data_IF_115023816424
#
_entry.id   IF_115023816424
#
_cell.length_a   1.000
_cell.length_b   1.000
_cell.length_c   1.000
_cell.angle_alpha   90.00
_cell.angle_beta   90.00
_cell.angle_gamma   90.00
#
_symmetry.space_group_name_H-M   'P 1'
#
loop_
_entity.id
_entity.type
_entity.pdbx_description
1 polymer ?
#
# COMPACT_ATOMS: atom_id res chain seq x y z
N UNK A 1 14.30 20.57 -3.49
CA UNK A 1 12.96 20.74 -4.02
C UNK A 1 12.26 20.07 -2.86
N UNK A 2 11.73 20.22 -1.77
CA UNK A 2 12.14 19.66 -0.29
C UNK A 2 11.04 20.33 0.47
N UNK A 3 9.76 20.59 0.57
CA UNK A 3 8.92 20.64 1.62
C UNK A 3 7.36 21.26 1.41
N UNK A 4 6.46 20.23 0.52
CA UNK A 4 4.94 20.56 0.31
C UNK A 4 4.56 19.18 -0.05
N UNK A 5 5.08 18.01 0.74
CA UNK A 5 4.46 16.87 1.14
C UNK A 5 3.91 16.48 2.38
N UNK A 6 2.88 17.33 3.19
CA UNK A 6 1.68 17.13 4.50
C UNK A 6 1.39 16.09 4.25
N UNK A 7 1.52 14.79 4.75
CA UNK A 7 0.55 13.39 4.96
C UNK A 7 -0.92 14.20 4.64
N UNK A 8 -1.44 13.88 3.38
CA UNK A 8 -3.07 13.71 3.53
C UNK A 8 -3.28 13.08 4.47
N UNK A 9 -4.04 13.84 5.43
CA UNK A 9 -4.79 12.93 6.20
C UNK A 9 -5.63 11.90 5.45
N UNK A 10 -6.57 11.04 6.42
CA UNK A 10 -7.59 10.10 6.11
C UNK A 10 -8.71 10.97 6.09
N UNK A 11 -8.81 11.56 6.66
CA UNK A 11 -10.06 12.85 6.09
C UNK A 11 -10.16 13.74 5.08
N UNK A 12 -8.99 14.28 5.03
CA UNK A 12 -8.97 14.72 3.49
C UNK A 12 -9.07 14.31 2.40
N UNK A 13 -8.69 13.07 2.20
CA UNK A 13 -8.70 11.76 0.95
C UNK A 13 -9.95 11.46 0.83
N UNK A 14 -10.71 11.51 2.34
CA UNK A 14 -11.99 10.86 2.05
C UNK A 14 -12.52 11.82 1.40
N UNK A 15 -12.73 12.79 1.58
CA UNK A 15 -13.81 14.03 1.19
C UNK A 15 -13.37 14.13 -0.25
N UNK A 16 -11.59 14.08 -0.86
CA UNK A 16 -11.34 14.16 -2.27
C UNK A 16 -11.59 12.87 -3.04
N UNK A 17 -11.78 11.92 -2.83
CA UNK A 17 -12.43 11.07 -3.43
C UNK A 17 -14.20 11.13 -3.83
N UNK A 18 -14.66 11.54 -3.54
CA UNK A 18 -16.16 12.03 -3.45
C UNK A 18 -16.13 12.42 -4.69
N UNK A 19 -15.19 13.32 -5.32
CA UNK A 19 -15.54 14.26 -6.48
C UNK A 19 -15.40 13.34 -8.09
N UNK A 20 -14.62 11.79 -7.45
CA UNK A 20 -13.58 11.35 -8.69
C UNK A 20 -14.62 10.24 -8.79
N UNK A 21 -14.55 10.15 -10.54
CA UNK A 21 -15.42 9.18 -11.06
C UNK A 21 -15.00 7.24 -10.64
N UNK A 22 -15.44 6.40 -10.86
CA UNK A 22 -15.13 5.40 -10.57
C UNK A 22 -13.77 4.80 -10.75
N UNK A 23 -13.84 5.23 -12.64
CA UNK A 23 -12.32 4.69 -13.08
C UNK A 23 -11.34 5.05 -12.77
N UNK A 24 -11.44 6.81 -12.03
CA UNK A 24 -10.15 7.32 -11.51
C UNK A 24 -10.45 6.77 -10.07
N UNK A 25 -11.28 6.49 -9.36
CA UNK A 25 -10.66 5.76 -8.24
C UNK A 25 -9.86 4.07 -8.36
N UNK A 26 -10.39 3.55 -9.07
CA UNK A 26 -9.95 2.15 -9.12
C UNK A 26 -8.61 2.31 -9.79
N UNK A 27 -8.39 3.47 -10.64
CA UNK A 27 -6.58 3.85 -10.92
C UNK A 27 -5.87 4.29 -9.75
N UNK A 28 -6.44 4.80 -9.03
CA UNK A 28 -5.97 5.48 -7.59
C UNK A 28 -5.97 4.08 -6.47
N UNK A 29 -6.49 3.28 -6.85
CA UNK A 29 -6.12 2.10 -6.21
C UNK A 29 -5.42 1.43 -6.60
N UNK A 30 -4.97 0.91 -7.90
CA UNK A 30 -3.93 0.49 -8.83
C UNK A 30 -2.35 1.06 -8.35
N UNK A 31 -2.60 2.51 -8.49
CA UNK A 31 -1.24 2.96 -8.19
C UNK A 31 -0.47 3.15 -6.68
N UNK A 32 -1.91 2.79 -5.81
CA UNK A 32 -1.60 2.25 -4.67
C UNK A 32 -0.78 1.01 -4.16
N UNK A 33 -1.69 0.00 -4.70
CA UNK A 33 -0.94 -1.09 -4.94
C UNK A 33 0.08 -1.45 -5.33
N UNK A 34 0.24 -1.05 -6.21
CA UNK A 34 1.75 -1.11 -6.99
C UNK A 34 2.98 0.24 -6.20
N UNK A 35 2.52 0.94 -5.62
CA UNK A 35 3.30 1.41 -4.72
C UNK A 35 3.77 0.69 -3.18
N UNK A 36 2.97 -0.15 -3.15
CA UNK A 36 2.99 -1.11 -1.50
C UNK A 36 3.52 -2.08 -2.27
N UNK A 37 3.70 -2.36 -2.86
CA UNK A 37 4.19 -4.05 -3.83
C UNK A 37 5.84 -3.50 -3.78
N UNK A 38 5.81 -2.36 -4.56
CA UNK A 38 7.09 -1.86 -4.33
C UNK A 38 7.91 -1.49 -2.90
N UNK A 39 7.60 -1.32 -1.82
CA UNK A 39 7.30 -1.07 -0.36
C UNK A 39 8.59 -2.17 -0.07
N UNK A 40 7.12 -3.60 -0.16
CA UNK A 40 7.39 -4.21 -0.17
C UNK A 40 8.64 -5.08 -0.25
N UNK A 41 8.96 -4.99 -1.71
CA UNK A 41 9.85 -5.76 -2.38
C UNK A 41 11.19 -4.78 -1.63
N UNK A 42 11.14 -3.64 -1.42
CA UNK A 42 12.04 -2.50 -0.76
C UNK A 42 12.81 -3.17 0.61
N UNK A 43 11.31 -3.14 1.26
CA UNK A 43 11.56 -3.69 3.02
C UNK A 43 12.11 -5.21 2.59
N UNK A 44 12.20 -5.91 1.81
CA UNK A 44 12.50 -7.77 2.16
C UNK A 44 14.29 -7.44 2.07
N UNK A 45 14.36 -6.70 1.03
CA UNK A 45 15.99 -6.55 0.70
C UNK A 45 16.53 -5.96 1.39
N UNK A 46 16.32 -4.95 2.61
CA UNK A 46 16.44 -4.18 3.64
C UNK A 46 16.82 -5.00 4.74
N UNK A 47 15.59 -5.98 4.81
CA UNK A 47 15.99 -7.05 6.03
C UNK A 47 16.64 -8.50 5.53
N UNK A 48 17.20 -8.74 4.42
CA UNK A 48 18.44 -9.63 3.56
C UNK A 48 19.24 -8.72 4.11
N UNK A 49 19.76 -7.94 3.69
CA UNK A 49 20.96 -6.99 4.13
C UNK A 49 21.02 -6.99 5.17
N UNK A 50 20.02 -6.62 5.99
CA UNK A 50 20.44 -6.55 7.65
C UNK A 50 20.90 -7.82 8.26
N UNK A 51 20.19 -9.39 7.74
CA UNK A 51 20.47 -10.68 8.01
C UNK A 51 21.96 -11.08 7.99
N UNK A 52 22.60 -10.37 6.62
CA UNK A 52 23.59 -11.75 6.05
C UNK A 52 24.45 -10.92 5.32
N UNK A 53 24.27 -9.46 5.77
CA UNK A 53 25.47 -8.41 5.58
C UNK A 53 26.27 -7.33 6.37
N UNK A 54 24.85 -7.11 7.52
CA UNK A 54 25.25 -5.83 8.74
C UNK A 54 25.97 -6.60 9.41
N UNK A 55 27.37 -5.78 9.74
CA UNK A 55 28.07 -6.17 10.90
C UNK A 55 28.25 -5.72 12.23
N UNK A 56 27.49 -4.68 11.99
CA UNK A 56 27.28 -3.41 12.86
C UNK A 56 25.94 -3.36 13.70
N UNK A 57 26.07 -3.67 14.99
CA UNK A 57 24.43 -3.40 15.55
C UNK A 57 23.80 -1.66 15.45
N UNK A 58 24.60 -1.25 15.57
CA UNK A 58 23.74 0.31 15.20
C UNK A 58 23.35 0.21 13.82
N UNK A 59 24.32 -0.10 12.86
CA UNK A 59 24.04 -0.18 11.35
C UNK A 59 22.51 -0.98 11.08
N UNK A 60 22.39 -1.93 11.79
CA UNK A 60 21.36 -2.91 11.48
C UNK A 60 20.08 -2.09 12.48
N UNK A 61 20.11 -1.39 13.66
CA UNK A 61 19.23 -0.65 14.17
C UNK A 61 18.90 0.53 13.92
N UNK A 62 19.73 1.23 13.00
CA UNK A 62 19.45 2.31 11.73
C UNK A 62 17.96 1.79 10.42
N UNK A 63 18.72 0.73 10.15
CA UNK A 63 17.89 0.44 8.84
C UNK A 63 16.78 -0.66 9.22
N UNK A 64 16.51 -1.28 10.76
CA UNK A 64 15.36 -1.59 11.07
C UNK A 64 14.64 -0.24 11.41
N UNK A 65 15.01 0.67 11.66
CA UNK A 65 14.40 2.24 11.54
C UNK A 65 13.86 2.21 10.30
N UNK A 66 14.11 2.78 9.38
CA UNK A 66 14.00 3.04 8.32
C UNK A 66 12.78 1.86 7.47
N UNK A 67 13.07 0.33 7.88
CA UNK A 67 12.37 -0.76 7.83
C UNK A 67 10.44 -0.26 8.19
N UNK A 68 11.04 0.09 9.95
CA UNK A 68 9.53 0.10 10.55
C UNK A 68 8.91 1.32 10.27
N UNK A 69 9.53 2.78 9.35
CA UNK A 69 8.75 4.01 8.59
C UNK A 69 8.29 3.43 7.37
N UNK A 70 8.67 2.75 6.52
CA UNK A 70 8.09 1.98 5.46
C UNK A 70 6.77 1.10 5.64
N UNK A 71 6.86 0.53 6.71
CA UNK A 71 5.73 -0.48 7.13
C UNK A 71 4.49 0.79 7.71
N UNK A 72 4.69 2.11 8.72
CA UNK A 72 3.71 2.66 8.61
C UNK A 72 3.01 3.80 7.50
N UNK A 73 4.33 3.93 6.08
CA UNK A 73 3.32 4.33 5.39
C UNK A 73 2.63 3.25 4.23
N UNK A 74 3.11 2.16 4.21
CA UNK A 74 2.48 0.81 4.00
C UNK A 74 1.01 1.06 4.97
N UNK A 75 0.87 1.04 5.39
CA UNK A 75 -0.85 1.54 6.57
C UNK A 75 -1.38 2.43 5.88
N UNK A 76 -0.63 3.56 6.26
CA UNK A 76 -1.39 4.62 5.09
C UNK A 76 -2.14 4.45 3.84
N UNK A 77 -1.12 4.14 3.12
CA UNK A 77 -1.73 3.74 1.92
C UNK A 77 -3.16 2.18 1.69
N UNK A 78 -2.71 1.26 2.62
CA UNK A 78 -3.54 0.54 2.49
C UNK A 78 -4.93 1.14 3.37
N UNK A 79 -4.88 2.02 4.37
CA UNK A 79 -5.87 3.07 4.96
C UNK A 79 -6.81 3.63 3.00
N UNK A 80 -6.10 4.14 2.38
CA UNK A 80 -6.51 4.92 1.55
C UNK A 80 -7.00 3.93 0.75
N UNK A 81 -6.87 2.50 0.53
CA UNK A 81 -7.26 1.97 -0.32
C UNK A 81 -8.72 1.57 0.59
N UNK A 82 -8.63 1.05 1.63
CA UNK A 82 -10.24 1.11 2.56
C UNK A 82 -10.92 2.08 2.20
N UNK A 83 -10.52 3.29 2.46
CA UNK A 83 -11.43 4.40 1.94
C UNK A 83 -12.03 4.50 0.71
N UNK A 84 -10.99 4.25 -0.47
CA UNK A 84 -11.80 4.07 -2.00
C UNK A 84 -12.81 2.99 -2.13
N UNK A 85 -12.29 1.90 -1.14
CA UNK A 85 -13.32 0.60 -1.39
C UNK A 85 -15.04 1.48 -0.85
N UNK A 86 -14.66 1.74 0.74
CA UNK A 86 -16.20 2.38 1.51
C UNK A 86 -16.56 3.24 0.61
N UNK A 87 -16.12 4.09 -0.56
CA UNK A 87 -16.46 5.08 -1.32
C UNK A 87 -17.04 4.40 -2.36
N UNK A 88 -16.83 3.59 -3.00
CA UNK A 88 -17.63 2.34 -4.48
C UNK A 88 -18.99 2.30 -3.57
N UNK A 89 -18.44 1.19 -2.77
CA UNK A 89 -20.01 0.50 -1.95
C UNK A 89 -20.64 1.71 -1.50
N UNK A 90 -20.76 3.02 -0.85
CA UNK A 90 -21.06 3.90 -0.43
C UNK A 90 -22.06 4.83 -1.92
N UNK A 91 -21.26 4.43 -3.22
CA UNK A 91 -22.23 4.86 -4.20
C UNK A 91 -23.35 3.21 -4.50
N UNK A 92 -23.30 2.43 -4.11
CA UNK A 92 -23.89 1.21 -4.20
C UNK A 92 -23.25 0.18 -5.53
N UNK A 93 -21.94 0.89 -5.87
CA UNK A 93 -21.22 -0.52 -6.72
C UNK A 93 -20.55 -1.42 -6.33
N UNK A 94 -20.63 -2.64 -6.25
CA UNK A 94 -19.96 -3.66 -5.61
C UNK A 94 -18.49 -3.48 -5.83
N UNK A 95 -17.29 -3.65 -4.88
CA UNK A 95 -15.62 -3.67 -4.95
C UNK A 95 -15.91 -4.26 -6.07
N UNK A 96 -14.83 -4.05 -7.10
CA UNK A 96 -14.28 -4.90 -7.68
C UNK A 96 -12.74 -5.51 -7.39
N UNK A 97 -12.18 -6.52 -6.58
CA UNK A 97 -10.76 -6.59 -6.17
C UNK A 97 -10.07 -6.99 -7.21
N UNK A 98 -9.19 -5.93 -6.93
CA UNK A 98 -7.87 -5.84 -8.40
C UNK A 98 -6.78 -6.33 -8.11
N UNK A 99 -7.52 -7.73 -7.47
CA UNK A 99 -5.94 -8.48 -7.40
C UNK A 99 -5.09 -9.04 -8.32
N UNK A 100 -3.23 -8.98 -7.97
CA UNK A 100 -2.90 -10.74 -8.38
C UNK A 100 -2.61 -11.35 -7.34
N UNK A 101 -3.57 -11.75 -7.08
CA UNK A 101 -3.88 -13.29 -5.96
C UNK A 101 -3.68 -14.09 -7.42
N UNK A 102 -2.66 -15.16 -7.21
CA UNK A 102 -2.72 -16.30 -7.89
C UNK A 102 -4.06 -16.82 -7.63
N UNK A 103 -5.52 -16.84 -8.16
CA UNK A 103 -6.43 -17.66 -8.30
C UNK A 103 -6.09 -19.09 -8.18
N UNK A 104 -6.17 -19.60 -6.84
CA UNK A 104 -6.40 -21.36 -6.70
C UNK A 104 -7.44 -21.33 -7.13
N UNK A 105 -7.95 -21.40 -8.27
CA UNK A 105 -9.13 -22.06 -9.17
C UNK A 105 -8.58 -23.50 -8.20
N UNK A 106 -9.10 -23.91 -7.64
CA UNK A 106 -10.12 -25.40 -7.52
C UNK A 106 -9.35 -25.95 -8.85
N UNK A 107 -8.67 -26.97 -8.60
CA UNK A 107 -8.19 -28.48 -9.22
C UNK A 107 -9.42 -29.53 -8.44
N UNK A 108 -10.44 -28.77 -9.05
CA UNK A 108 -12.01 -30.11 -8.69
C UNK A 108 -11.32 -30.77 -10.27
N UNK A 109 -10.66 -31.98 -9.22
CA UNK A 109 -10.76 -33.30 -10.85
C UNK A 109 -11.37 -34.41 -10.69
N UNK A 110 -12.61 -33.98 -11.74
CA UNK A 110 -13.37 -35.52 -11.98
C UNK A 110 -12.93 -36.83 -12.62
#
# INVERSE_FOLDING_TARGET
MSSENLPITPVAFSEAIKELSLPVLYAKVAELRNSIAHLQRSNQELRLFITESCESDADKQELEGYVAENEVVKGSMNERIRLCKAEVEGRGNAWIELDPEPNEATTTGE
#
